data_IF_958614976476
#
_entry.id   IF_958614976476
#
_cell.length_a   1.000
_cell.length_b   1.000
_cell.length_c   1.000
_cell.angle_alpha   90.00
_cell.angle_beta   90.00
_cell.angle_gamma   90.00
#
_symmetry.space_group_name_H-M   'P 1'
#
loop_
_entity.id
_entity.type
_entity.pdbx_description
1 polymer ?
#
# COMPACT_ATOMS: atom_id res chain seq x y z
N UNK A 1 -9.64 1.07 -10.23
CA UNK A 1 -9.49 2.50 -10.98
C UNK A 1 -8.40 2.91 -11.14
N UNK A 2 -7.94 3.99 -12.35
CA UNK A 2 -7.37 5.81 -12.11
C UNK A 2 -7.43 6.25 -11.00
N UNK A 3 -6.88 7.44 -10.32
CA UNK A 3 -7.30 8.36 -9.31
C UNK A 3 -8.14 7.93 -8.21
N UNK A 4 -7.97 6.99 -7.70
CA UNK A 4 -8.96 5.73 -6.62
C UNK A 4 -8.19 6.30 -5.29
N UNK A 5 -7.01 7.05 -5.22
CA UNK A 5 -6.35 6.78 -3.59
C UNK A 5 -5.23 8.12 -3.82
N UNK A 6 -4.99 8.87 -2.24
CA UNK A 6 -4.43 9.91 -2.27
C UNK A 6 -3.73 9.47 -1.26
N UNK A 7 -2.24 9.19 -1.30
CA UNK A 7 -1.09 8.62 0.09
C UNK A 7 -0.14 9.78 0.75
N UNK A 8 -0.29 10.66 -0.23
CA UNK A 8 1.03 11.77 0.20
C UNK A 8 -0.10 13.09 -0.32
N UNK A 9 0.04 14.10 1.27
CA UNK A 9 -0.67 15.25 1.51
C UNK A 9 -0.86 16.13 0.60
N UNK A 10 -2.00 16.92 0.15
CA UNK A 10 -2.03 18.29 -0.99
C UNK A 10 -1.08 18.01 -2.34
N UNK A 11 -1.19 16.15 -2.75
CA UNK A 11 -1.09 15.88 -3.71
C UNK A 11 -2.35 15.65 -4.75
N UNK A 12 -2.44 15.22 -5.99
CA UNK A 12 -3.29 14.83 -6.84
C UNK A 12 -3.73 13.26 -6.55
N UNK A 13 -4.78 12.96 -6.97
CA UNK A 13 -5.25 11.28 -6.70
C UNK A 13 -4.11 10.53 -7.92
N UNK A 14 -3.39 9.54 -7.35
CA UNK A 14 -2.37 9.01 -7.84
C UNK A 14 -2.76 8.33 -9.41
N UNK A 15 -2.00 8.22 -10.45
CA UNK A 15 -2.24 7.76 -11.18
C UNK A 15 -1.67 5.80 -11.49
N UNK A 16 -2.26 5.43 -11.02
CA UNK A 16 -1.86 4.41 -11.01
C UNK A 16 -3.07 3.52 -11.29
N UNK A 17 -3.95 2.29 -12.21
CA UNK A 17 -4.69 1.53 -11.11
C UNK A 17 -4.55 0.07 -10.98
N UNK A 18 -5.50 -0.83 -10.11
CA UNK A 18 -4.88 -1.86 -10.14
C UNK A 18 -5.56 -3.08 -9.79
N UNK A 19 -5.80 -4.36 -10.09
CA UNK A 19 -6.42 -5.36 -9.26
C UNK A 19 -5.59 -6.03 -8.25
N UNK A 20 -6.71 -6.38 -7.03
CA UNK A 20 -6.22 -6.52 -6.01
C UNK A 20 -6.36 -8.15 -5.50
N UNK A 21 -5.64 -8.58 -5.32
CA UNK A 21 -5.57 -10.19 -4.73
C UNK A 21 -5.16 -10.42 -3.50
N UNK A 22 -6.27 -11.23 -2.65
CA UNK A 22 -5.68 -11.49 -1.35
C UNK A 22 -5.59 -13.29 -1.78
N UNK A 23 -5.49 -14.21 -0.11
CA UNK A 23 -5.88 -15.49 -0.31
C UNK A 23 -7.52 -15.95 -0.60
N UNK A 24 -7.28 -17.28 -1.49
CA UNK A 24 -9.06 -17.36 -1.35
C UNK A 24 -9.24 -17.79 -0.45
N UNK A 25 -10.28 -16.80 0.27
CA UNK A 25 -11.31 -16.81 1.52
C UNK A 25 -12.84 -17.47 1.01
N UNK A 26 -13.34 -18.50 1.34
CA UNK A 26 -14.93 -18.71 1.11
C UNK A 26 -15.65 -18.41 1.99
N UNK A 27 -16.98 -17.80 1.29
CA UNK A 27 -17.62 -17.43 2.08
C UNK A 27 -18.32 -18.15 3.37
N UNK A 28 -17.76 -19.42 3.71
CA UNK A 28 -17.89 -20.05 5.01
C UNK A 28 -16.62 -19.85 6.40
N UNK A 29 -15.77 -19.36 5.62
CA UNK A 29 -14.13 -19.02 6.47
C UNK A 29 -14.95 -18.06 7.54
N UNK A 30 -14.34 -18.77 8.60
CA UNK A 30 -14.34 -17.40 10.01
C UNK A 30 -13.87 -15.69 9.76
N UNK A 31 -12.96 -15.72 8.50
CA UNK A 31 -12.23 -14.55 8.20
C UNK A 31 -13.21 -14.00 7.67
N UNK A 32 -13.92 -14.49 6.66
CA UNK A 32 -15.26 -13.50 5.96
C UNK A 32 -16.34 -13.41 7.10
N UNK A 33 -16.64 -14.37 7.48
CA UNK A 33 -17.91 -14.31 8.78
C UNK A 33 -18.00 -12.92 9.81
N UNK A 34 -16.43 -13.36 10.10
CA UNK A 34 -16.41 -12.17 10.80
C UNK A 34 -15.76 -10.66 10.37
N UNK A 35 -15.61 -10.64 8.79
CA UNK A 35 -15.05 -9.85 8.16
C UNK A 35 -13.78 -9.07 8.69
N UNK A 36 -13.26 -10.19 9.15
CA UNK A 36 -11.41 -9.52 8.89
C UNK A 36 -10.59 -8.77 7.64
N UNK A 37 -10.09 -8.05 8.68
CA UNK A 37 -9.21 -7.40 7.37
C UNK A 37 -8.84 -8.05 6.43
N UNK A 38 -9.46 -7.27 5.07
CA UNK A 38 -9.07 -8.06 3.84
C UNK A 38 -9.37 -9.57 3.07
N UNK A 39 -10.38 -10.06 3.81
CA UNK A 39 -10.52 -11.05 3.86
C UNK A 39 -12.08 -11.81 3.32
N UNK A 40 -11.57 -12.20 2.33
CA UNK A 40 -12.93 -13.00 1.27
C UNK A 40 -12.75 -13.61 -0.22
N UNK A 41 -13.86 -14.15 -0.94
CA UNK A 41 -13.21 -14.39 -2.24
C UNK A 41 -12.79 -13.24 -3.47
N UNK A 42 -11.92 -14.05 -4.05
CA UNK A 42 -11.02 -12.94 -4.86
C UNK A 42 -12.54 -12.60 -5.67
N UNK A 43 -12.55 -11.60 -6.59
CA UNK A 43 -12.90 -10.92 -7.17
C UNK A 43 -12.84 -11.02 -8.96
N UNK A 44 -12.95 -11.71 -9.37
CA UNK A 44 -11.88 -12.47 -11.00
C UNK A 44 -12.30 -11.34 -11.95
N UNK A 45 -11.54 -10.98 -12.50
CA UNK A 45 -12.09 -10.51 -13.99
C UNK A 45 -12.76 -11.38 -15.02
N UNK A 46 -14.14 -11.38 -15.00
CA UNK A 46 -14.96 -12.76 -15.84
C UNK A 46 -14.89 -12.24 -17.05
N UNK A 47 -14.61 -10.98 -17.57
CA UNK A 47 -14.39 -10.46 -19.25
C UNK A 47 -12.83 -10.79 -19.65
N UNK A 48 -12.18 -12.04 -18.98
CA UNK A 48 -10.39 -12.24 -19.33
C UNK A 48 -11.43 -13.96 -20.44
N UNK A 49 -12.56 -14.00 -20.04
CA UNK A 49 -12.99 -15.29 -21.08
C UNK A 49 -12.11 -16.64 -20.51
N UNK A 50 -11.89 -17.00 -21.83
CA UNK A 50 -10.72 -18.29 -21.51
C UNK A 50 -9.39 -18.41 -21.55
N UNK A 51 -8.47 -16.82 -20.65
CA UNK A 51 -7.81 -16.55 -20.27
C UNK A 51 -7.73 -16.69 -18.54
N UNK A 52 -8.92 -16.53 -18.12
CA UNK A 52 -9.44 -16.48 -16.76
C UNK A 52 -8.92 -17.87 -15.73
N UNK A 53 -9.05 -18.51 -15.90
CA UNK A 53 -8.18 -19.87 -15.47
C UNK A 53 -7.03 -19.82 -15.31
N UNK A 54 -6.13 -19.44 -16.36
CA UNK A 54 -4.64 -19.30 -16.53
C UNK A 54 -4.22 -17.89 -15.40
N UNK A 55 -5.46 -17.41 -16.11
CA UNK A 55 -4.90 -15.98 -15.01
C UNK A 55 -5.10 -16.12 -13.44
N UNK A 56 -6.04 -16.43 -13.26
CA UNK A 56 -6.13 -17.14 -11.58
C UNK A 56 -5.00 -17.90 -11.27
N UNK A 57 -4.57 -19.05 -12.09
CA UNK A 57 -3.75 -20.37 -11.28
C UNK A 57 -2.61 -19.39 -11.23
N UNK A 58 -1.62 -18.75 -12.67
CA UNK A 58 -0.85 -17.84 -12.51
C UNK A 58 -0.61 -16.84 -11.24
N UNK A 59 -1.95 -16.20 -11.12
CA UNK A 59 -1.89 -15.48 -9.80
C UNK A 59 -1.56 -15.68 -8.29
N UNK A 60 -2.16 -16.73 -8.37
CA UNK A 60 -2.31 -17.55 -6.76
C UNK A 60 -1.18 -18.46 -6.62
N UNK A 61 -0.41 -19.16 -7.75
CA UNK A 61 0.81 -19.36 -7.41
C UNK A 61 2.18 -18.50 -7.09
N UNK A 62 1.75 -16.72 -7.58
CA UNK A 62 2.65 -16.38 -7.73
C UNK A 62 2.54 -15.77 -5.79
N UNK A 63 1.15 -15.67 -5.68
CA UNK A 63 0.74 -14.85 -4.30
C UNK A 63 1.35 -15.98 -3.24
N UNK A 64 1.07 -17.27 -3.39
CA UNK A 64 1.79 -18.47 -2.39
C UNK A 64 2.97 -18.23 -2.83
N UNK A 65 4.04 -17.96 -3.33
CA UNK A 65 5.80 -18.22 -3.35
C UNK A 65 6.13 -17.21 -2.71
N UNK A 66 5.17 -15.93 -2.95
CA UNK A 66 5.60 -14.77 -2.28
C UNK A 66 5.45 -14.81 -1.25
N UNK A 67 3.91 -15.06 -0.35
CA UNK A 67 3.87 -15.65 0.74
C UNK A 67 5.02 -16.22 2.31
N UNK A 68 5.53 -17.45 0.97
CA UNK A 68 6.29 -18.19 1.16
C UNK A 68 7.86 -17.46 1.63
N UNK A 69 8.39 -17.03 0.52
CA UNK A 69 9.91 -16.07 0.86
C UNK A 69 9.42 -14.87 1.76
N UNK A 70 8.18 -14.08 2.24
CA UNK A 70 7.75 -13.58 3.19
C UNK A 70 8.23 -14.16 4.41
N UNK A 71 7.67 -15.38 4.50
CA UNK A 71 7.94 -16.31 5.93
C UNK A 71 9.18 -16.21 6.32
N UNK A 72 10.14 -16.83 4.98
CA UNK A 72 11.71 -16.67 5.13
C UNK A 72 12.23 -15.56 5.67
N UNK A 73 11.93 -14.82 5.02
CA UNK A 73 12.60 -13.04 5.34
C UNK A 73 12.20 -12.80 6.96
N UNK A 74 11.18 -13.04 7.47
CA UNK A 74 10.37 -12.57 8.39
C UNK A 74 11.42 -13.65 9.92
N UNK A 75 11.74 -14.76 9.60
CA UNK A 75 12.41 -15.86 10.12
C UNK A 75 13.98 -14.75 9.83
N UNK A 76 14.63 -14.50 8.92
CA UNK A 76 15.73 -13.71 9.01
C UNK A 76 15.67 -12.78 9.68
N UNK A 77 14.51 -11.53 9.74
CA UNK A 77 14.35 -10.44 10.42
C UNK A 77 14.60 -10.81 12.10
N UNK A 78 13.87 -12.27 12.33
CA UNK A 78 14.20 -12.85 13.55
C UNK A 78 15.43 -12.36 14.47
N UNK A 79 16.10 -13.87 13.50
CA UNK A 79 17.72 -13.81 14.13
C UNK A 79 18.72 -12.74 13.90
N UNK A 80 17.96 -11.46 13.16
CA UNK A 80 18.84 -10.24 13.40
C UNK A 80 18.60 -9.22 13.82
N UNK A 81 17.23 -9.60 15.10
CA UNK A 81 17.27 -8.44 16.04
C UNK A 81 17.02 -10.20 17.70
N UNK A 82 18.42 -11.08 17.12
CA UNK A 82 18.59 -11.98 18.07
C UNK A 82 17.44 -12.58 19.07
N UNK A 83 16.48 -12.85 18.33
CA UNK A 83 15.28 -13.78 18.40
C UNK A 83 15.49 -14.98 18.13
N UNK A 84 14.79 -16.28 18.36
CA UNK A 84 14.39 -17.50 18.23
C UNK A 84 13.80 -17.34 16.58
N UNK A 85 14.78 -18.24 15.56
CA UNK A 85 14.21 -18.02 14.26
C UNK A 85 13.04 -18.07 13.75
N UNK A 86 11.78 -18.83 14.53
CA UNK A 86 10.29 -19.19 14.69
C UNK A 86 9.88 -18.34 15.69
N UNK A 87 10.56 -16.71 16.02
CA UNK A 87 9.45 -15.79 16.57
C UNK A 87 8.42 -15.38 15.94
N UNK A 88 8.63 -15.20 14.75
CA UNK A 88 7.19 -14.64 14.13
C UNK A 88 6.34 -15.29 13.70
N UNK A 89 6.31 -16.93 13.88
CA UNK A 89 5.47 -17.98 13.36
C UNK A 89 3.92 -17.83 13.87
N UNK A 90 3.44 -17.37 14.78
CA UNK A 90 2.18 -17.00 15.29
C UNK A 90 1.85 -16.00 14.61
N UNK A 91 2.08 -14.76 14.34
CA UNK A 91 1.88 -13.75 13.57
C UNK A 91 2.11 -14.21 11.67
N UNK A 92 2.38 -14.87 11.38
CA UNK A 92 2.72 -15.61 9.93
C UNK A 92 1.23 -16.55 9.95
N UNK A 93 0.65 -17.48 11.11
CA UNK A 93 -0.24 -18.19 11.28
C UNK A 93 -1.64 -17.76 10.77
N UNK A 94 -2.30 -17.96 9.29
CA UNK A 94 -3.41 -16.97 9.09
C UNK A 94 -3.15 -15.50 8.77
N UNK A 95 -2.22 -15.26 8.11
CA UNK A 95 -1.62 -14.04 8.08
C UNK A 95 -2.36 -13.40 7.09
N UNK A 96 -2.84 -12.16 6.83
CA UNK A 96 -3.61 -11.35 5.54
C UNK A 96 -1.89 -10.84 4.70
N UNK A 97 -2.44 -11.04 3.65
CA UNK A 97 -1.41 -10.15 2.47
C UNK A 97 -2.31 -9.89 1.62
N UNK A 98 -1.96 -8.93 1.14
CA UNK A 98 -2.69 -8.42 -0.49
C UNK A 98 -1.84 -7.64 -1.20
N UNK A 99 -1.56 -8.66 -2.19
CA UNK A 99 -1.04 -8.53 -3.78
C UNK A 99 -1.91 -7.48 -4.51
N UNK A 100 -1.06 -6.80 -5.12
CA UNK A 100 -1.49 -5.91 -6.49
C UNK A 100 -1.13 -5.98 -7.48
N UNK A 101 -1.45 -6.19 -8.13
CA UNK A 101 -1.57 -5.91 -9.74
C UNK A 101 -1.33 -4.73 -10.29
N UNK A 102 -0.22 -3.98 -10.30
CA UNK A 102 -0.11 -2.38 -10.76
C UNK A 102 -0.07 -1.86 -11.89
N UNK A 103 -1.03 -1.13 -12.55
CA UNK A 103 -0.34 -0.47 -13.87
C UNK A 103 -0.22 0.89 -13.34
N UNK A 104 0.71 1.57 -14.34
CA UNK A 104 0.89 3.11 -14.49
C UNK A 104 1.34 3.52 -15.37
N UNK A 105 0.42 4.38 -16.04
CA UNK A 105 0.27 4.71 -17.72
C UNK A 105 1.35 5.52 -17.54
N UNK A 106 1.72 5.54 -19.17
CA UNK A 106 3.21 6.86 -19.30
C UNK A 106 2.89 8.10 -19.55
N UNK A 107 3.53 8.92 -18.68
CA UNK A 107 3.73 10.32 -18.76
C UNK A 107 4.72 11.21 -19.65
N UNK A 108 4.39 12.38 -19.79
CA UNK A 108 5.22 13.23 -20.48
C UNK A 108 6.74 13.80 -19.66
N UNK A 109 7.59 13.42 -20.07
CA UNK A 109 8.75 13.78 -19.42
C UNK A 109 8.86 15.17 -18.46
N UNK A 110 8.52 16.15 -19.34
CA UNK A 110 8.38 17.30 -18.05
C UNK A 110 6.80 17.90 -17.75
N UNK A 111 6.13 16.20 -16.84
CA UNK A 111 4.99 16.41 -16.14
C UNK A 111 5.56 17.08 -14.84
N UNK A 112 4.88 17.69 -14.39
CA UNK A 112 5.10 18.31 -12.83
C UNK A 112 4.77 16.93 -11.84
N UNK A 113 5.72 16.99 -10.96
CA UNK A 113 6.07 15.34 -10.29
C UNK A 113 5.14 15.85 -8.94
N UNK A 114 4.38 16.64 -8.77
CA UNK A 114 3.59 17.10 -7.72
C UNK A 114 1.80 16.94 -8.33
N UNK A 115 1.91 16.99 -9.63
CA UNK A 115 0.50 16.70 -10.31
C UNK A 115 0.45 15.43 -10.81
N UNK A 116 1.44 14.89 -11.11
CA UNK A 116 1.34 13.52 -11.66
C UNK A 116 2.21 12.23 -11.29
N UNK A 117 2.27 12.19 -10.07
CA UNK A 117 2.41 10.67 -9.25
C UNK A 117 1.96 9.24 -9.40
N UNK A 118 2.49 8.67 -9.97
CA UNK A 118 2.16 7.31 -9.74
C UNK A 118 1.49 6.66 -8.85
N UNK A 119 2.15 6.93 -7.62
CA UNK A 119 2.11 6.71 -5.67
C UNK A 119 2.68 8.02 -5.30
N UNK A 120 2.18 8.88 -4.15
CA UNK A 120 2.33 9.96 -3.73
C UNK A 120 3.76 9.43 -2.22
N UNK A 121 3.85 9.60 -1.93
CA UNK A 121 5.49 9.62 -0.88
C UNK A 121 4.62 9.21 0.56
N UNK A 122 4.88 8.07 0.94
CA UNK A 122 4.17 7.61 1.64
C UNK A 122 5.11 6.50 2.40
N UNK A 123 4.69 5.80 3.56
CA UNK A 123 5.15 4.57 4.38
C UNK A 123 3.78 3.29 4.18
N UNK A 124 4.44 1.69 4.10
CA UNK A 124 3.74 0.43 3.99
C UNK A 124 3.46 0.41 5.26
N UNK A 125 1.81 -0.14 5.42
CA UNK A 125 1.47 -0.46 6.89
C UNK A 125 1.60 -1.05 7.37
N UNK A 126 2.10 -2.32 6.95
CA UNK A 126 2.02 -3.89 7.48
C UNK A 126 3.20 -3.90 7.89
N UNK A 127 3.31 -5.54 7.89
CA UNK A 127 5.05 -5.85 8.24
C UNK A 127 6.33 -5.85 7.23
N UNK A 128 6.04 -6.46 6.34
CA UNK A 128 7.04 -6.73 5.10
C UNK A 128 6.33 -6.67 3.82
N UNK A 129 6.78 -5.80 2.88
CA UNK A 129 6.44 -5.44 1.63
C UNK A 129 7.34 -5.72 0.83
N UNK A 130 6.99 -7.19 -0.19
CA UNK A 130 8.17 -7.53 -1.57
C UNK A 130 7.54 -7.22 -3.52
N UNK A 131 8.00 -6.06 -3.35
CA UNK A 131 7.74 -5.56 -4.85
C UNK A 131 9.02 -6.23 -6.23
N UNK A 132 7.86 -7.13 -6.96
CA UNK A 132 8.61 -7.15 -8.62
C UNK A 132 7.98 -6.12 -8.99
N UNK A 133 9.13 -5.40 -10.02
CA UNK A 133 9.29 -4.67 -11.03
C UNK A 133 9.46 -5.01 -12.31
N UNK A 134 8.57 -4.70 -13.59
CA UNK A 134 9.32 -4.58 -14.65
C UNK A 134 10.59 -3.68 -15.08
N UNK A 135 11.24 -3.58 -16.14
CA UNK A 135 12.36 -3.41 -16.48
C UNK A 135 11.88 -1.63 -16.51
N UNK A 136 10.63 -1.07 -16.19
CA UNK A 136 10.40 0.41 -16.50
C UNK A 136 10.74 0.94 -15.23
N UNK A 137 11.86 1.87 -14.69
CA UNK A 137 11.99 2.60 -13.43
C UNK A 137 11.03 3.65 -12.90
N UNK A 138 10.75 3.99 -12.15
CA UNK A 138 9.94 4.61 -11.16
C UNK A 138 9.97 4.53 -9.50
N UNK A 139 10.15 3.68 -8.79
CA UNK A 139 10.67 3.85 -7.90
C UNK A 139 11.80 4.29 -7.03
N UNK A 140 11.12 5.49 -6.40
CA UNK A 140 12.09 6.72 -5.08
C UNK A 140 12.19 6.05 -3.89
N UNK A 141 13.03 5.73 -3.12
CA UNK A 141 12.96 6.09 -1.84
C UNK A 141 14.07 6.88 -1.24
N UNK A 142 13.17 7.53 -0.31
CA UNK A 142 13.52 8.72 0.54
C UNK A 142 14.83 8.27 1.67
N UNK A 143 15.94 9.05 1.29
CA UNK A 143 17.52 9.08 2.43
C UNK A 143 17.27 10.32 2.67
N UNK A 144 16.58 9.72 4.94
CA UNK A 144 16.45 10.51 5.69
C UNK A 144 17.68 10.96 6.09
N UNK A 145 18.92 11.25 5.63
CA UNK A 145 20.26 11.25 6.46
C UNK A 145 20.81 12.59 5.33
N UNK A 146 20.57 11.94 3.42
CA UNK A 146 20.65 13.32 2.95
C UNK A 146 19.97 14.03 2.43
N UNK A 147 18.87 13.65 2.59
CA UNK A 147 17.29 14.51 2.54
C UNK A 147 17.36 14.31 1.00
N UNK A 148 17.37 13.14 0.59
CA UNK A 148 17.06 13.20 -0.75
C UNK A 148 16.52 11.93 -1.20
N UNK A 149 15.66 11.86 -2.62
CA UNK A 149 15.52 10.49 -3.01
C UNK A 149 16.38 9.89 -3.89
N UNK A 150 16.14 8.71 -3.85
CA UNK A 150 17.27 8.06 -4.45
C UNK A 150 15.86 6.95 -5.65
N UNK A 151 16.55 6.97 -6.26
CA UNK A 151 15.80 5.98 -7.37
C UNK A 151 16.24 4.32 -7.04
N UNK A 152 15.54 3.19 -7.34
CA UNK A 152 15.75 2.39 -7.51
C UNK A 152 15.16 1.74 -8.44
N UNK A 153 16.29 1.10 -9.33
CA UNK A 153 16.44 0.94 -10.64
C UNK A 153 15.82 -0.57 -10.60
N UNK A 154 15.03 -0.99 -11.78
CA UNK A 154 14.66 -2.43 -11.83
C UNK A 154 16.14 -3.16 -11.86
N UNK A 155 16.21 -4.41 -11.08
CA UNK A 155 17.36 -5.36 -11.04
C UNK A 155 16.58 -6.48 -11.42
N UNK A 156 16.76 -7.50 -13.05
CA UNK A 156 16.43 -8.50 -13.18
C UNK A 156 17.25 -9.44 -12.09
N UNK A 157 15.53 -10.28 -11.80
CA UNK A 157 15.93 -11.81 -10.48
C UNK A 157 16.00 -10.95 -9.04
N UNK A 158 15.57 -9.69 -8.89
CA UNK A 158 15.63 -9.43 -7.91
C UNK A 158 14.38 -9.20 -7.43
N UNK A 159 13.94 -8.60 -5.83
CA UNK A 159 13.09 -8.17 -5.37
C UNK A 159 13.26 -7.33 -4.58
N UNK A 160 12.18 -6.05 -4.56
CA UNK A 160 12.96 -4.70 -3.47
C UNK A 160 11.98 -5.59 -2.47
N UNK A 161 12.03 -4.70 -1.74
CA UNK A 161 12.59 -5.81 -0.27
C UNK A 161 11.98 -4.12 1.16
N UNK A 162 10.78 -3.68 1.18
CA UNK A 162 10.88 -3.02 2.37
C UNK A 162 9.73 -3.27 3.44
N UNK A 163 10.26 -2.53 4.94
CA UNK A 163 9.27 -2.92 5.94
C UNK A 163 8.45 -1.95 6.11
N UNK A 164 7.29 -2.63 6.62
CA UNK A 164 6.18 -1.52 7.10
C UNK A 164 5.42 -0.74 8.41
N UNK A 165 5.15 0.10 8.50
CA UNK A 165 4.91 1.16 9.63
C UNK A 165 4.57 0.02 11.38
N UNK A 166 4.08 -1.23 10.99
CA UNK A 166 3.97 -2.39 12.06
C UNK A 166 5.49 -2.95 12.23
N UNK A 167 6.15 -3.48 11.49
CA UNK A 167 7.43 -3.76 11.71
C UNK A 167 8.19 -2.38 12.53
N UNK A 168 8.39 -1.24 12.06
CA UNK A 168 8.85 -0.52 12.78
C UNK A 168 8.39 -0.43 14.03
N UNK A 169 6.68 -0.34 14.80
CA UNK A 169 6.50 -0.19 16.04
C UNK A 169 7.54 -1.64 16.39
N UNK A 170 6.96 -2.34 15.89
CA UNK A 170 7.33 -3.49 16.81
C UNK A 170 8.66 -3.67 17.50
N UNK A 171 9.69 -3.33 16.44
CA UNK A 171 10.79 -3.34 16.67
C UNK A 171 11.11 -1.45 17.47
N UNK A 172 10.48 -0.79 18.34
CA UNK A 172 10.55 0.49 18.98
C UNK A 172 11.42 1.68 18.20
N UNK A 173 11.57 1.07 16.74
CA UNK A 173 11.92 2.09 15.45
C UNK A 173 13.11 1.72 15.27
N UNK A 174 13.94 0.64 15.49
CA UNK A 174 15.13 -0.20 15.20
C UNK A 174 14.97 0.18 13.97
N UNK A 175 14.31 -0.75 13.27
CA UNK A 175 13.86 -1.38 11.70
C UNK A 175 12.86 0.30 10.94
N UNK A 176 12.78 1.24 10.09
CA UNK A 176 12.58 2.03 10.07
C UNK A 176 11.55 1.44 8.72
N UNK A 177 10.24 1.98 8.29
CA UNK A 177 9.29 2.32 7.37
C UNK A 177 9.65 3.55 6.52
N UNK A 178 10.25 3.04 5.80
CA UNK A 178 11.24 4.41 4.74
C UNK A 178 10.12 4.47 4.06
N UNK A 179 10.06 5.62 3.77
CA UNK A 179 9.14 6.58 2.84
C UNK A 179 9.48 6.57 1.40
N UNK A 180 8.69 6.10 0.56
CA UNK A 180 8.90 5.87 -1.21
C UNK A 180 7.79 6.61 -1.64
N UNK A 181 7.80 6.90 -3.22
CA UNK A 181 6.95 7.49 -3.84
C UNK A 181 6.78 6.44 -5.45
N UNK A 182 6.31 6.75 -6.44
CA UNK A 182 6.46 6.34 -7.66
C UNK A 182 6.44 7.06 -8.91
N UNK A 183 7.17 7.86 -9.11
CA UNK A 183 7.03 8.82 -10.46
C UNK A 183 7.66 7.93 -11.99
N UNK A 184 6.64 7.90 -12.75
CA UNK A 184 6.76 7.42 -13.97
C UNK A 184 7.26 8.51 -15.00
N UNK A 185 8.46 8.80 -15.41
CA UNK A 185 8.77 9.42 -16.45
C UNK A 185 9.59 9.05 -17.54
N UNK A 186 9.19 7.76 -17.40
CA UNK A 186 9.75 6.93 -18.56
C UNK A 186 9.30 7.28 -19.97
N UNK A 187 7.95 7.68 -20.05
CA UNK A 187 7.83 7.88 -20.86
C UNK A 187 6.82 6.27 -21.74
N UNK A 188 7.11 5.68 -20.95
CA UNK A 188 6.53 3.94 -21.23
C UNK A 188 5.21 3.62 -20.25
N UNK A 189 5.04 2.78 -20.47
CA UNK A 189 3.69 1.87 -19.10
C UNK A 189 5.04 1.44 -18.20
N UNK A 190 4.64 1.34 -16.97
CA UNK A 190 4.63 0.77 -16.04
C UNK A 190 4.19 -0.39 -15.12
N UNK A 191 4.47 -1.47 -15.02
CA UNK A 191 4.30 -2.79 -14.08
C UNK A 191 4.34 -2.60 -13.16
N UNK A 192 4.17 -3.58 -11.87
CA UNK A 192 4.63 -3.93 -10.69
C UNK A 192 3.84 -4.30 -9.96
N UNK A 193 4.30 -5.50 -9.06
CA UNK A 193 3.27 -6.55 -7.96
C UNK A 193 3.77 -6.00 -6.91
N UNK A 194 3.42 -5.49 -5.67
CA UNK A 194 3.83 -5.19 -4.29
C UNK A 194 2.53 -6.73 -3.81
N UNK A 195 3.64 -7.19 -3.29
CA UNK A 195 2.84 -8.35 -1.96
C UNK A 195 2.97 -7.33 -0.79
N UNK A 196 1.96 -7.09 -0.19
CA UNK A 196 1.79 -6.31 1.14
C UNK A 196 1.98 -7.53 2.60
N UNK A 197 2.54 -8.03 3.21
CA UNK A 197 2.12 -9.26 4.40
C UNK A 197 1.59 -7.98 5.90
N UNK A 198 0.62 -7.99 6.44
CA UNK A 198 0.06 -7.38 7.31
C UNK A 198 0.15 -8.00 8.27
N UNK A 199 -0.09 -9.57 8.23
CA UNK A 199 -0.16 -10.61 9.77
C UNK A 199 -1.48 -11.25 9.80
N UNK A 200 -1.61 -12.06 10.92
CA UNK A 200 -2.49 -12.70 11.39
C UNK A 200 -3.69 -11.35 12.08
N UNK A 201 -4.53 -11.18 11.82
CA UNK A 201 -5.12 -10.02 12.19
C UNK A 201 -5.52 -9.62 13.76
N UNK A 202 -5.43 -10.96 14.39
CA UNK A 202 -5.65 -10.85 15.89
C UNK A 202 -4.89 -11.08 16.86
N UNK A 203 -3.41 -11.00 16.12
CA UNK A 203 -1.93 -10.86 16.40
C UNK A 203 -1.75 -9.58 17.93
N UNK A 204 -1.20 -9.97 18.65
CA UNK A 204 -1.22 -8.58 19.70
C UNK A 204 0.33 -8.31 19.42
N UNK A 205 0.66 -7.27 18.93
CA UNK A 205 1.95 -6.97 18.25
C UNK A 205 1.98 -5.96 19.59
N UNK A 206 3.49 -6.05 19.99
CA UNK A 206 4.48 -5.28 21.41
C UNK A 206 5.31 -5.28 21.01
N UNK A 207 6.36 -4.58 21.79
CA UNK A 207 7.52 -4.07 21.46
C UNK A 207 8.75 -5.17 21.73
N UNK A 208 8.95 -5.57 21.12
CA UNK A 208 10.09 -7.25 20.82
C UNK A 208 11.06 -6.47 22.00
N UNK A 209 10.89 -7.86 22.98
CA UNK A 209 11.98 -7.79 24.03
C UNK A 209 13.05 -7.22 24.16
N UNK A 210 14.01 -7.45 22.79
CA UNK A 210 15.95 -6.75 22.27
C UNK A 210 15.46 -5.87 21.93
N UNK A 211 14.41 -5.23 21.57
CA UNK A 211 14.23 -3.49 21.20
C UNK A 211 13.80 -2.88 22.22
N UNK A 212 14.00 -2.92 23.59
CA UNK A 212 13.66 -2.01 24.77
C UNK A 212 14.12 -2.39 26.18
N UNK A 213 14.32 -1.29 26.60
CA UNK A 213 15.11 -1.70 27.91
C UNK A 213 14.74 -0.73 28.73
N UNK A 214 15.14 -0.70 30.25
CA UNK A 214 14.75 0.12 31.17
C UNK A 214 15.36 2.02 31.07
N UNK A 215 16.17 1.92 29.83
CA UNK A 215 16.86 3.34 29.54
C UNK A 215 15.81 3.41 28.38
N UNK A 216 15.95 2.32 27.22
CA UNK A 216 14.83 3.03 26.45
C UNK A 216 13.54 1.82 26.80
N UNK A 217 11.98 2.14 27.03
CA UNK A 217 11.07 1.68 27.33
C UNK A 217 10.13 1.76 25.92
N UNK A 218 9.59 0.77 25.88
CA UNK A 218 8.68 1.08 24.29
C UNK A 218 8.02 1.99 24.36
N UNK A 219 7.97 2.57 23.18
CA UNK A 219 7.62 3.72 23.24
C UNK A 219 6.32 3.95 22.50
N UNK A 220 5.70 2.67 21.89
CA UNK A 220 3.89 2.84 21.67
C UNK A 220 3.76 1.31 23.22
N UNK A 221 2.35 1.39 22.54
CA UNK A 221 1.36 0.20 23.63
C UNK A 221 1.16 -0.47 22.92
N UNK A 222 0.57 -2.01 23.16
CA UNK A 222 0.04 -3.22 22.73
C UNK A 222 -0.70 -2.31 21.64
N UNK A 223 -1.11 -3.83 20.44
CA UNK A 223 -1.87 -3.16 19.43
C UNK A 223 -2.20 -4.98 18.81
N UNK A 224 -3.62 -5.06 18.02
CA UNK A 224 -3.86 -5.41 17.40
C UNK A 224 -3.00 -5.68 15.80
N UNK A 225 -2.87 -6.83 14.48
CA UNK A 225 -2.69 -6.21 13.39
C UNK A 225 -4.17 -5.57 12.97
N UNK A 226 -4.96 -6.29 13.31
CA UNK A 226 -6.40 -5.50 12.41
C UNK A 226 -6.64 -4.16 12.75
N UNK A 227 -6.32 -3.38 14.27
CA UNK A 227 -6.65 -2.25 14.60
C UNK A 227 -5.15 -1.06 13.80
N UNK A 228 -4.12 -1.87 14.24
CA UNK A 228 -2.69 -1.18 13.66
C UNK A 228 -3.30 -0.95 12.07
N UNK A 229 -3.80 -1.52 10.70
CA UNK A 229 -3.71 -1.58 9.72
C UNK A 229 -4.87 -0.59 9.34
N UNK A 230 -5.78 -1.11 9.70
CA UNK A 230 -7.69 -0.49 9.56
C UNK A 230 -7.18 1.02 9.83
N UNK A 231 -6.63 1.61 10.71
CA UNK A 231 -6.59 3.07 10.98
C UNK A 231 -6.15 3.48 9.88
N UNK A 232 -4.70 3.06 9.28
CA UNK A 232 -4.05 3.42 8.26
C UNK A 232 -5.05 3.26 7.14
N UNK A 233 -5.56 2.80 6.95
CA UNK A 233 -6.42 2.64 5.37
C UNK A 233 -7.77 3.73 5.57
N UNK A 234 -7.89 3.64 6.86
CA UNK A 234 -9.14 4.80 7.03
C UNK A 234 -8.30 5.97 7.09
N UNK A 235 -7.46 6.34 7.08
CA UNK A 235 -6.82 7.83 6.81
C UNK A 235 -6.26 8.14 5.36
N UNK A 236 -5.96 6.71 4.61
CA UNK A 236 -5.59 7.09 3.25
C UNK A 236 -6.51 7.38 2.24
N UNK A 237 -7.70 6.95 2.39
CA UNK A 237 -8.83 6.37 1.88
C UNK A 237 -9.48 8.03 1.85
N UNK A 238 -9.79 8.00 3.22
CA UNK A 238 -10.89 9.07 3.51
C UNK A 238 -9.62 10.37 2.73
N UNK A 239 -9.05 10.78 2.61
CA UNK A 239 -8.40 12.15 2.21
C UNK A 239 -8.69 11.97 0.58
N UNK A 240 -8.97 10.62 -0.01
CA UNK A 240 -8.97 10.90 -1.48
C UNK A 240 -10.59 11.20 -1.75
N UNK A 241 -11.67 10.74 -0.72
CA UNK A 241 -13.01 11.09 -1.05
C UNK A 241 -13.08 12.80 -0.49
N UNK A 242 -12.64 13.52 0.69
CA UNK A 242 -12.67 14.50 1.13
C UNK A 242 -11.97 15.57 0.00
N UNK A 243 -10.92 15.20 -1.20
CA UNK A 243 -10.51 16.11 -2.03
C UNK A 243 -11.79 15.73 -3.16
N UNK A 244 -12.19 14.69 -3.45
CA UNK A 244 -13.23 14.61 -4.37
C UNK A 244 -14.91 15.59 -4.70
N UNK A 245 -14.90 15.64 -3.48
CA UNK A 245 -15.81 16.21 -2.63
C UNK A 245 -15.53 18.05 -2.74
N UNK A 246 -14.84 17.97 -2.26
CA UNK A 246 -13.68 19.76 -2.35
C UNK A 246 -14.07 20.13 -3.78
N UNK A 247 -13.46 19.15 -4.98
CA UNK A 247 -14.04 19.60 -6.38
C UNK A 247 -15.23 19.96 -6.85
N UNK A 248 -16.17 18.35 -6.24
CA UNK A 248 -17.37 19.11 -6.56
C UNK A 248 -18.11 20.07 -6.26
N UNK A 249 -17.73 20.91 -4.97
CA UNK A 249 -18.41 21.86 -4.59
C UNK A 249 -17.84 23.39 -4.84
N UNK A 250 -15.94 22.80 -5.59
CA UNK A 250 -15.80 23.99 -6.40
C UNK A 250 -15.94 24.07 -7.25
N UNK A 251 -16.52 23.41 -8.04
CA UNK A 251 -17.07 23.37 -9.52
C UNK A 251 -18.23 23.93 -9.32
N UNK A 252 -19.47 23.53 -8.32
CA UNK A 252 -20.86 23.56 -7.97
C UNK A 252 -20.68 25.41 -8.38
N UNK A 253 -19.78 25.93 -6.98
CA UNK A 253 -19.49 27.56 -6.55
C UNK A 253 -19.10 28.26 -7.90
N UNK A 254 -18.36 27.52 -8.67
CA UNK A 254 -18.19 28.43 -10.51
C UNK A 254 -19.31 28.29 -11.01
N UNK A 255 -19.69 27.14 -11.23
CA UNK A 255 -21.36 27.37 -12.35
C UNK A 255 -21.99 28.53 -11.16
N UNK A 256 -22.04 28.33 -10.18
CA UNK A 256 -23.30 29.52 -9.32
C UNK A 256 -22.70 30.28 -10.37
N UNK A 257 -21.65 30.97 -9.80
CA UNK A 257 -20.67 32.16 -10.41
C UNK A 257 -20.96 32.38 -11.77
N UNK A 258 -21.33 31.69 -12.58
CA UNK A 258 -21.30 31.95 -14.17
C UNK A 258 -22.96 32.06 -14.42
N UNK A 259 -23.86 31.78 -13.37
CA UNK A 259 -25.42 31.97 -13.82
C UNK A 259 -25.37 33.55 -13.48
N UNK A 260 -26.21 33.92 -15.06
CA UNK A 260 -26.57 35.24 -15.54
C UNK A 260 -27.43 35.71 -13.77
N UNK A 261 -26.97 36.95 -13.28
CA UNK A 261 -28.12 37.57 -12.56
C UNK A 261 -29.24 37.80 -13.57
N UNK A 262 -30.47 37.52 -12.30
CA UNK A 262 -31.76 37.47 -13.16
C UNK A 262 -31.95 39.40 -13.25
N UNK A 263 -32.49 39.92 -14.30
CA UNK A 263 -32.41 41.43 -14.99
C UNK A 263 -33.19 41.76 -14.09
N UNK A 264 -32.79 43.23 -13.21
CA UNK A 264 -33.48 43.43 -12.17
C UNK A 264 -34.38 44.59 -13.43
N UNK A 265 -35.54 44.50 -13.46
CA UNK A 265 -36.57 45.22 -14.47
C UNK A 265 -37.10 46.50 -13.47
N UNK A 266 -36.46 46.97 -13.23
CA UNK A 266 -36.69 48.65 -12.21
C UNK A 266 -38.37 49.04 -13.20
N UNK A 267 -39.19 49.30 -12.48
CA UNK A 267 -40.46 49.80 -12.89
C UNK A 267 -40.56 50.91 -12.01
N UNK A 268 -40.67 51.89 -12.75
CA UNK A 268 -40.73 53.32 -12.23
C UNK A 268 -42.64 53.52 -12.19
#
# INVERSE_FOLDING_TARGET
MLRSQILEEGTQPELKEGFYIGAEIPEDHPYFINKKLNSGPNQWPEGLGSDLQSFRNSSMEYYSSALKLASDLMRVLALSLDLEETYFSKFMDGAVATMRLLHYPSQPKDADEKLTRGIGAHTDFGAITMLLQDEVDGLQVWDKKNETWIDVPPTEGAFVVNLGNLMARWTNELYKSNIHRVINKSGQERYSIPVFVSGNPDYLVECIPTCKSATQPAKFGPVTVEQAVSASYAESYGRAQLYKQGLEQATANKVKAQEPQPAQIAVA
#
